data_IF_223644981732
#
_entry.id   IF_223644981732
#
_cell.length_a   1.000
_cell.length_b   1.000
_cell.length_c   1.000
_cell.angle_alpha   90.00
_cell.angle_beta   90.00
_cell.angle_gamma   90.00
#
_symmetry.space_group_name_H-M   'P 1'
#
loop_
_entity.id
_entity.type
_entity.pdbx_description
1 polymer ?
#
# COMPACT_ATOMS: atom_id res chain seq x y z
N UNK A 1 17.54 36.77 -3.63
CA UNK A 1 16.63 35.61 -2.96
C UNK A 1 16.18 34.41 -4.37
N UNK A 2 15.99 33.16 -4.07
CA UNK A 2 16.12 32.43 -5.49
C UNK A 2 14.16 32.27 -4.56
N UNK A 3 13.23 32.02 -5.66
CA UNK A 3 12.02 31.70 -5.62
C UNK A 3 12.19 29.98 -5.55
N UNK A 4 11.94 29.96 -4.30
CA UNK A 4 11.25 28.23 -3.84
C UNK A 4 10.31 27.98 -4.59
N UNK A 5 10.73 26.83 -5.91
CA UNK A 5 10.13 26.24 -6.78
C UNK A 5 8.69 25.34 -5.86
N UNK A 6 7.38 25.93 -5.77
CA UNK A 6 6.26 24.81 -5.33
C UNK A 6 6.00 23.94 -6.13
N UNK A 7 6.55 22.69 -5.59
CA UNK A 7 6.15 21.48 -6.64
C UNK A 7 4.59 21.27 -5.83
N UNK A 8 3.80 21.71 -7.14
CA UNK A 8 2.33 21.82 -7.11
C UNK A 8 1.72 20.54 -7.48
N UNK A 9 1.45 19.88 -6.86
CA UNK A 9 0.32 18.39 -7.83
C UNK A 9 -0.45 19.27 -9.09
N UNK A 10 -0.65 18.56 -10.19
CA UNK A 10 -1.38 18.47 -11.67
C UNK A 10 -2.80 19.00 -11.17
N UNK A 11 -2.72 20.64 -11.50
CA UNK A 11 -4.17 20.75 -11.07
C UNK A 11 -3.76 22.43 -10.91
N UNK A 12 -4.07 23.37 -10.66
CA UNK A 12 -3.92 24.51 -10.16
C UNK A 12 -5.28 24.84 -8.81
N UNK A 13 -4.67 25.84 -8.24
CA UNK A 13 -5.50 26.15 -6.91
C UNK A 13 -6.82 26.09 -7.08
N UNK A 14 -7.53 26.56 -7.47
CA UNK A 14 -8.85 26.69 -8.28
C UNK A 14 -9.66 25.61 -8.78
N UNK A 15 -8.92 25.20 -9.68
CA UNK A 15 -9.31 23.34 -10.18
C UNK A 15 -9.53 22.57 -8.87
N UNK A 16 -8.31 22.62 -7.91
CA UNK A 16 -8.90 21.58 -6.97
C UNK A 16 -9.73 22.07 -6.04
N UNK A 17 -9.59 23.48 -5.58
CA UNK A 17 -11.28 23.89 -4.68
C UNK A 17 -12.44 23.45 -5.85
N UNK A 18 -12.69 23.45 -6.24
CA UNK A 18 -13.90 23.01 -6.88
C UNK A 18 -14.15 21.62 -7.29
N UNK A 19 -12.82 20.66 -7.02
CA UNK A 19 -12.66 19.39 -7.67
C UNK A 19 -13.61 18.86 -5.86
N UNK A 20 -12.92 20.05 -5.05
CA UNK A 20 -12.87 19.35 -3.45
C UNK A 20 -14.51 19.89 -3.14
N UNK A 21 -15.25 20.91 -3.42
CA UNK A 21 -16.08 21.65 -3.79
C UNK A 21 -17.23 20.53 -4.02
N UNK A 22 -16.89 19.95 -4.98
CA UNK A 22 -17.87 18.98 -5.78
C UNK A 22 -18.02 17.59 -5.15
N UNK A 23 -16.86 17.32 -4.72
CA UNK A 23 -16.77 15.84 -3.53
C UNK A 23 -18.01 16.17 -2.33
N UNK A 24 -17.58 17.28 -2.22
CA UNK A 24 -18.12 17.53 -0.45
C UNK A 24 -19.60 17.73 -0.80
N UNK A 25 -20.28 18.42 -1.65
CA UNK A 25 -22.16 18.72 -2.19
C UNK A 25 -22.50 17.43 -2.72
N UNK A 26 -21.61 16.84 -3.50
CA UNK A 26 -21.71 15.28 -3.86
C UNK A 26 -22.22 14.19 -2.71
N UNK A 27 -21.17 14.40 -1.52
CA UNK A 27 -21.30 13.54 -0.01
C UNK A 27 -22.87 14.11 0.90
N UNK A 28 -22.91 15.43 0.46
CA UNK A 28 -23.78 16.14 1.22
C UNK A 28 -25.34 15.30 0.59
N UNK A 29 -25.46 15.53 -0.63
CA UNK A 29 -26.49 15.52 -1.37
C UNK A 29 -26.97 14.19 -1.63
N UNK A 30 -26.01 13.04 -2.32
CA UNK A 30 -26.26 11.21 -2.25
C UNK A 30 -26.54 10.86 -1.11
N UNK A 31 -26.40 11.15 -0.20
CA UNK A 31 -26.11 10.60 1.28
C UNK A 31 -25.40 9.22 1.52
N UNK A 32 -24.46 9.50 0.67
CA UNK A 32 -23.17 8.53 -0.17
C UNK A 32 -22.55 7.73 1.47
N UNK A 33 -22.76 8.23 2.56
CA UNK A 33 -22.16 7.97 3.97
C UNK A 33 -23.05 6.47 4.19
N UNK A 34 -24.11 6.28 3.46
CA UNK A 34 -24.75 5.05 3.88
C UNK A 34 -24.97 3.69 2.89
N UNK A 35 -23.60 4.12 2.02
CA UNK A 35 -23.70 2.74 1.17
C UNK A 35 -22.31 2.63 0.58
N UNK A 36 -21.56 1.16 1.00
CA UNK A 36 -20.00 1.45 0.64
C UNK A 36 -19.94 1.69 -0.91
N UNK A 37 -19.14 2.41 -1.48
CA UNK A 37 -18.98 2.79 -2.89
C UNK A 37 -18.23 1.51 -3.56
N UNK A 38 -18.97 0.80 -4.59
CA UNK A 38 -18.73 -0.22 -5.89
C UNK A 38 -17.59 -0.06 -6.40
N UNK A 39 -17.21 1.31 -7.23
CA UNK A 39 -16.22 1.48 -7.90
C UNK A 39 -14.85 1.83 -6.44
N UNK A 40 -13.80 1.33 -7.10
CA UNK A 40 -12.57 1.70 -6.68
C UNK A 40 -11.87 3.42 -6.61
N UNK A 41 -11.01 3.50 -5.81
CA UNK A 41 -10.80 4.66 -5.22
C UNK A 41 -9.24 5.00 -5.63
N UNK A 42 -8.62 5.12 -6.92
CA UNK A 42 -7.19 5.36 -6.91
C UNK A 42 -6.45 6.39 -6.14
N UNK A 43 -5.67 5.90 -5.63
CA UNK A 43 -4.37 6.71 -4.85
C UNK A 43 -3.29 6.94 -5.55
N UNK A 44 -2.73 6.06 -6.29
CA UNK A 44 -1.25 6.19 -6.79
C UNK A 44 -1.89 5.61 -8.57
N UNK A 45 -1.45 6.27 -9.34
CA UNK A 45 -1.16 5.17 -10.78
C UNK A 45 0.25 5.97 -11.56
N UNK A 46 1.03 4.42 -11.98
CA UNK A 46 2.27 4.90 -13.09
C UNK A 46 1.90 4.53 -14.43
N UNK A 47 0.25 5.34 -15.16
CA UNK A 47 0.24 5.23 -16.28
C UNK A 47 1.40 5.82 -17.71
N UNK A 48 1.89 7.14 -16.87
CA UNK A 48 2.51 7.86 -17.77
C UNK A 48 4.07 8.15 -16.49
N UNK A 49 4.98 8.77 -17.25
CA UNK A 49 6.43 9.19 -16.87
C UNK A 49 6.17 10.19 -15.84
N UNK A 50 5.31 11.11 -16.50
CA UNK A 50 4.55 12.64 -15.35
C UNK A 50 4.07 11.98 -13.93
N UNK A 51 3.78 10.71 -14.01
CA UNK A 51 2.96 10.43 -12.56
C UNK A 51 4.49 9.72 -11.62
N UNK A 52 5.47 9.84 -12.16
CA UNK A 52 6.53 9.60 -10.92
C UNK A 52 7.03 10.55 -10.64
N UNK A 53 6.34 12.32 -10.64
CA UNK A 53 6.80 13.48 -10.33
C UNK A 53 5.67 13.46 -9.14
N UNK A 54 4.99 12.83 -8.84
CA UNK A 54 3.85 12.73 -7.60
C UNK A 54 4.36 11.98 -6.49
N UNK A 55 5.71 11.71 -6.81
CA UNK A 55 6.43 10.74 -5.77
C UNK A 55 7.59 11.13 -5.08
N UNK A 56 8.25 11.38 -3.94
CA UNK A 56 9.94 11.54 -3.25
C UNK A 56 10.18 10.31 -3.28
N UNK A 57 11.59 9.52 -3.46
CA UNK A 57 12.73 9.57 -3.42
C UNK A 57 13.54 9.51 -2.01
N UNK A 58 13.31 8.57 -1.41
CA UNK A 58 14.05 8.70 -0.02
C UNK A 58 14.84 7.89 0.15
N UNK A 59 16.25 8.04 0.57
CA UNK A 59 17.26 6.73 1.31
C UNK A 59 17.84 7.26 2.41
N UNK A 60 19.25 6.80 2.80
CA UNK A 60 19.72 6.81 4.42
C UNK A 60 20.73 7.73 3.38
N UNK A 61 20.87 8.41 2.22
CA UNK A 61 21.87 9.12 2.05
C UNK A 61 21.60 10.61 2.43
N UNK A 62 20.38 11.06 2.67
CA UNK A 62 19.78 11.98 3.53
C UNK A 62 21.09 12.11 5.16
N UNK A 63 21.27 11.05 5.56
CA UNK A 63 21.77 10.68 6.80
C UNK A 63 23.20 10.24 6.61
N UNK A 64 23.90 10.30 5.52
CA UNK A 64 25.30 10.12 4.72
C UNK A 64 25.00 8.88 4.83
N UNK A 65 24.55 7.82 5.06
CA UNK A 65 24.47 6.39 3.88
C UNK A 65 24.49 6.16 2.42
N UNK A 66 24.84 5.17 2.21
CA UNK A 66 25.54 4.48 0.68
C UNK A 66 23.87 3.90 0.13
N UNK A 67 23.52 4.19 0.62
CA UNK A 67 22.31 3.09 -0.46
C UNK A 67 21.73 3.94 -1.41
N UNK A 68 20.96 3.07 -3.12
CA UNK A 68 21.06 4.03 -3.62
C UNK A 68 19.61 3.53 -4.22
N UNK A 69 18.79 4.38 -4.55
CA UNK A 69 17.12 4.83 -5.07
C UNK A 69 17.24 4.91 -6.80
N UNK A 70 16.46 3.91 -7.46
CA UNK A 70 15.86 4.50 -8.63
C UNK A 70 14.71 4.45 -8.47
N UNK A 71 13.97 4.73 -9.65
CA UNK A 71 12.76 4.96 -9.53
C UNK A 71 12.20 5.20 -11.05
N UNK A 72 11.77 4.54 -12.10
CA UNK A 72 11.73 4.52 -13.32
C UNK A 72 10.50 3.97 -13.63
N UNK A 73 10.15 4.95 -14.94
CA UNK A 73 8.64 4.55 -15.39
C UNK A 73 8.75 3.36 -16.64
N UNK A 74 8.10 2.32 -16.84
CA UNK A 74 8.19 1.53 -17.81
C UNK A 74 6.36 1.21 -18.34
N UNK A 75 6.71 1.64 -19.59
CA UNK A 75 5.46 1.88 -20.50
C UNK A 75 4.61 0.37 -20.03
N UNK A 76 3.67 0.49 -20.90
CA UNK A 76 2.38 -0.68 -20.89
C UNK A 76 2.94 -1.80 -22.11
N UNK A 77 3.41 -3.09 -22.35
CA UNK A 77 3.69 -3.83 -23.17
C UNK A 77 2.99 -4.88 -23.41
N UNK A 78 3.42 -5.69 -24.54
CA UNK A 78 2.21 -6.94 -24.44
C UNK A 78 2.20 -8.19 -23.26
N UNK A 79 3.28 -8.09 -22.67
CA UNK A 79 3.47 -8.78 -21.36
C UNK A 79 3.86 -7.96 -20.06
N UNK A 80 3.35 -6.62 -19.99
CA UNK A 80 3.82 -5.97 -18.53
C UNK A 80 2.50 -5.05 -18.64
N UNK A 81 2.21 -4.47 -17.58
CA UNK A 81 1.01 -3.06 -17.71
C UNK A 81 2.22 -2.48 -17.38
N UNK A 82 1.88 -0.78 -17.78
CA UNK A 82 2.20 0.35 -17.14
C UNK A 82 2.86 0.57 -15.86
N UNK A 83 3.79 0.42 -15.53
CA UNK A 83 4.34 0.60 -13.88
C UNK A 83 5.43 1.44 -13.44
N UNK A 84 5.61 1.58 -12.51
CA UNK A 84 7.12 2.01 -11.46
C UNK A 84 7.76 1.05 -11.27
N UNK A 85 9.15 1.06 -11.56
CA UNK A 85 10.16 0.60 -11.38
C UNK A 85 11.22 1.15 -9.94
N UNK A 86 11.14 0.69 -8.95
CA UNK A 86 11.46 0.87 -7.86
C UNK A 86 12.18 0.17 -7.40
N UNK A 87 14.04 0.46 -7.81
CA UNK A 87 14.81 -0.42 -7.71
C UNK A 87 16.53 0.17 -7.40
N UNK A 88 17.54 -0.65 -7.16
CA UNK A 88 18.80 0.31 -6.27
C UNK A 88 19.56 -1.36 -5.90
N UNK A 89 20.25 -0.58 -4.36
CA UNK A 89 21.30 -1.50 -3.70
C UNK A 89 21.43 -1.02 -2.15
N UNK A 90 20.81 -1.45 -1.48
CA UNK A 90 20.70 -1.40 0.23
C UNK A 90 22.55 -1.27 0.54
N UNK A 91 22.80 -0.48 1.13
CA UNK A 91 24.05 -0.48 1.79
C UNK A 91 24.20 -0.35 3.48
N UNK A 92 24.32 -1.10 4.29
CA UNK A 92 24.94 -1.02 5.71
C UNK A 92 25.94 -0.10 6.11
N UNK A 93 26.70 0.84 5.18
CA UNK A 93 28.04 1.14 5.92
C UNK A 93 27.80 2.07 6.15
N UNK A 94 28.41 2.69 8.02
CA UNK A 94 28.14 3.94 8.49
C UNK A 94 28.56 5.16 7.68
N UNK A 95 28.27 6.61 7.84
CA UNK A 95 29.15 6.93 7.56
C UNK A 95 30.39 7.67 8.68
N UNK A 96 31.68 7.18 8.09
CA UNK A 96 32.65 8.27 9.04
C UNK A 96 32.28 9.41 9.30
N UNK A 97 32.24 10.24 9.34
CA UNK A 97 32.00 11.75 9.50
C UNK A 97 30.95 12.25 10.35
N UNK A 98 29.55 10.73 10.70
CA UNK A 98 28.61 11.42 11.32
C UNK A 98 28.32 10.48 12.40
N UNK A 99 29.23 10.19 13.39
CA UNK A 99 29.11 9.36 14.86
C UNK A 99 27.84 9.43 15.15
N UNK A 100 26.62 10.08 15.04
CA UNK A 100 25.73 9.69 15.86
C UNK A 100 24.52 8.85 14.90
N UNK A 101 24.81 8.83 13.69
CA UNK A 101 24.37 7.95 12.63
C UNK A 101 24.58 6.63 13.29
N UNK A 102 23.52 5.96 13.53
CA UNK A 102 23.60 4.18 14.44
C UNK A 102 23.21 3.35 13.44
N UNK A 103 22.64 3.80 12.44
CA UNK A 103 21.63 2.80 11.34
C UNK A 103 21.68 3.26 10.10
N UNK A 104 22.13 2.32 9.10
CA UNK A 104 21.77 2.66 7.60
C UNK A 104 21.26 1.71 7.20
N UNK A 105 21.34 1.85 5.86
CA UNK A 105 20.52 0.36 4.81
C UNK A 105 18.77 0.68 4.93
N UNK A 106 18.61 1.76 4.32
CA UNK A 106 16.79 1.89 4.12
C UNK A 106 16.67 2.81 2.41
N UNK A 107 15.69 2.39 2.10
CA UNK A 107 15.41 3.09 0.99
C UNK A 107 13.88 3.35 0.83
N UNK A 108 12.90 4.26 0.28
CA UNK A 108 11.80 4.15 0.18
C UNK A 108 11.43 4.95 -1.13
N UNK A 109 10.05 5.21 -1.03
CA UNK A 109 9.00 6.22 -1.85
C UNK A 109 8.00 6.53 -1.35
N UNK A 110 7.54 8.23 -1.29
CA UNK A 110 6.30 7.91 -1.01
C UNK A 110 5.69 9.15 -2.38
N UNK A 111 4.14 8.97 -1.97
CA UNK A 111 3.49 10.00 -2.60
C UNK A 111 3.92 11.85 -2.33
N UNK A 112 3.76 12.75 -3.15
CA UNK A 112 3.65 13.97 -2.24
C UNK A 112 2.32 14.08 -1.46
N UNK A 113 2.04 15.46 -0.68
CA UNK A 113 1.43 16.03 0.18
C UNK A 113 0.07 16.39 -0.84
N UNK A 114 -1.42 16.24 -1.10
CA UNK A 114 -2.10 16.60 -1.82
C UNK A 114 -2.15 18.24 -1.95
N UNK A 115 -2.46 19.15 -2.96
CA UNK A 115 -1.82 20.40 -2.15
C UNK A 115 -3.31 21.09 -1.57
N UNK A 116 -2.88 22.20 -1.47
CA UNK A 116 -3.72 23.17 -0.35
C UNK A 116 -5.25 23.77 -1.71
N UNK A 117 -6.58 23.29 -0.67
CA UNK A 117 -7.77 24.12 -1.52
C UNK A 117 -8.08 25.06 -0.60
N UNK A 118 -9.56 25.93 -0.68
CA UNK A 118 -9.77 26.72 0.06
C UNK A 118 -10.33 26.28 1.58
N UNK A 119 -10.66 25.03 1.09
CA UNK A 119 -10.93 24.19 2.42
C UNK A 119 -9.97 23.39 3.31
N UNK A 120 -8.55 24.14 3.19
CA UNK A 120 -7.19 23.61 3.80
C UNK A 120 -6.76 23.01 3.07
N UNK A 121 -6.18 22.06 3.99
CA UNK A 121 -4.69 20.65 3.12
C UNK A 121 -5.98 19.81 2.73
N UNK A 122 -5.40 19.03 1.16
CA UNK A 122 -6.52 18.24 0.96
C UNK A 122 -5.92 16.69 1.44
N UNK A 123 -7.05 15.81 1.20
CA UNK A 123 -6.37 14.52 1.80
C UNK A 123 -7.02 13.65 1.13
N UNK A 124 -6.54 12.07 1.01
CA UNK A 124 -7.65 10.91 0.40
C UNK A 124 -8.52 10.55 1.65
N UNK A 125 -9.56 10.85 1.38
CA UNK A 125 -10.97 10.21 2.51
C UNK A 125 -11.58 9.04 1.76
N UNK A 126 -10.72 7.42 2.63
CA UNK A 126 -10.64 6.30 1.99
C UNK A 126 -11.95 5.18 3.38
N UNK A 127 -12.24 6.27 4.09
CA UNK A 127 -13.27 5.76 4.89
C UNK A 127 -13.94 5.22 4.69
N UNK A 128 -14.85 5.14 3.22
CA UNK A 128 -15.83 4.29 3.01
C UNK A 128 -14.96 2.92 2.65
N UNK A 129 -14.32 2.45 2.14
CA UNK A 129 -13.56 1.66 2.05
C UNK A 129 -12.83 0.40 2.95
N UNK A 130 -13.09 -0.88 2.50
CA UNK A 130 -12.28 -1.90 3.83
C UNK A 130 -10.78 -2.24 3.67
N UNK A 131 -10.30 -1.76 2.46
CA UNK A 131 -9.20 -2.47 1.84
C UNK A 131 -8.21 -1.28 1.24
N UNK A 132 -7.05 -1.34 1.00
CA UNK A 132 -5.91 -1.27 0.40
C UNK A 132 -5.50 -2.16 -0.49
N UNK A 133 -5.41 -2.05 -1.95
CA UNK A 133 -5.12 -2.70 -3.12
C UNK A 133 -3.64 -2.26 -3.59
N UNK A 134 -2.89 -3.00 -3.72
CA UNK A 134 -1.93 -2.94 -4.24
C UNK A 134 -1.22 -3.97 -6.00
N UNK A 135 -1.17 -3.39 -6.70
CA UNK A 135 -0.73 -4.39 -8.01
C UNK A 135 0.89 -4.26 -7.90
N UNK A 136 1.75 -5.36 -8.07
CA UNK A 136 3.01 -5.26 -7.85
C UNK A 136 3.60 -6.92 -8.39
N UNK A 137 5.00 -6.55 -8.10
CA UNK A 137 6.21 -7.54 -8.77
C UNK A 137 7.16 -7.32 -7.88
N UNK A 138 7.85 -8.25 -7.19
CA UNK A 138 8.40 -8.29 -6.12
C UNK A 138 9.51 -9.52 -6.22
N UNK A 139 11.02 -9.23 -5.90
CA UNK A 139 12.03 -9.95 -5.74
C UNK A 139 12.48 -10.71 -5.08
N UNK A 140 10.95 -10.81 -3.85
CA UNK A 140 10.90 -11.31 -2.57
C UNK A 140 11.43 -11.02 -1.39
N UNK A 141 12.19 -9.74 -1.43
CA UNK A 141 12.59 -9.14 -0.31
C UNK A 141 11.62 -8.49 0.77
N UNK A 142 11.47 -8.13 1.66
CA UNK A 142 10.62 -7.86 2.87
C UNK A 142 9.87 -6.14 2.68
N UNK A 143 9.20 -5.60 1.66
CA UNK A 143 8.85 -4.20 1.68
C UNK A 143 8.06 -3.84 2.99
N UNK A 144 7.86 -2.76 2.94
CA UNK A 144 6.26 -2.33 3.70
C UNK A 144 5.98 -0.86 2.86
N UNK A 145 4.58 -1.15 3.32
CA UNK A 145 3.53 -0.39 2.79
C UNK A 145 3.20 0.88 4.12
N UNK A 146 3.87 1.75 3.63
CA UNK A 146 3.72 3.10 4.63
C UNK A 146 2.48 3.88 4.20
N UNK A 147 1.56 3.96 5.39
CA UNK A 147 0.22 5.47 5.35
C UNK A 147 0.27 6.21 6.14
N UNK A 148 0.71 7.44 5.28
CA UNK A 148 0.48 8.31 6.66
C UNK A 148 -0.51 9.27 6.42
N UNK A 149 -1.61 9.43 7.47
CA UNK A 149 -2.44 10.59 8.21
C UNK A 149 -2.53 11.73 8.69
N UNK A 150 -3.23 12.89 8.80
CA UNK A 150 -2.82 13.92 9.66
C UNK A 150 -3.32 13.77 10.99
N UNK A 151 -2.00 13.21 11.76
CA UNK A 151 -1.92 13.14 12.99
C UNK A 151 -0.84 14.20 13.20
N UNK A 152 -0.82 14.37 14.59
CA UNK A 152 -0.74 15.41 16.10
C UNK A 152 0.86 15.25 15.47
N UNK A 153 1.76 13.91 15.86
CA UNK A 153 2.94 13.37 15.53
C UNK A 153 3.06 13.70 14.03
N UNK A 154 3.99 14.29 13.42
CA UNK A 154 4.03 14.46 12.12
C UNK A 154 4.90 13.22 11.43
N UNK A 155 5.40 12.36 12.38
CA UNK A 155 6.22 11.37 12.32
C UNK A 155 5.79 9.86 12.22
N UNK A 156 4.64 9.87 12.47
CA UNK A 156 3.61 8.94 12.96
C UNK A 156 3.43 8.67 11.82
N UNK A 157 3.85 6.92 10.99
CA UNK A 157 3.12 6.46 10.06
C UNK A 157 2.58 4.69 10.52
N UNK A 158 1.51 4.80 9.44
CA UNK A 158 0.97 2.91 9.64
C UNK A 158 1.97 2.54 8.73
N UNK A 159 2.72 0.85 9.18
CA UNK A 159 3.66 0.11 8.04
C UNK A 159 2.36 -1.08 8.40
N UNK A 160 2.46 -1.87 7.41
CA UNK A 160 2.02 -3.21 6.67
C UNK A 160 3.10 -3.56 6.25
N UNK A 161 3.40 -5.12 6.80
CA UNK A 161 4.73 -5.74 5.39
C UNK A 161 3.62 -6.38 4.03
N UNK A 162 4.29 -5.63 3.18
CA UNK A 162 4.14 -5.86 1.62
C UNK A 162 4.75 -7.71 1.29
N UNK A 163 3.71 -8.75 1.93
CA UNK A 163 4.34 -10.41 1.49
C UNK A 163 3.89 -10.67 -0.19
N UNK A 164 5.44 -10.87 -0.70
CA UNK A 164 4.82 -12.02 -2.33
C UNK A 164 5.10 -12.97 -2.05
N UNK A 165 3.67 -13.90 -2.40
CA UNK A 165 3.21 -14.99 -2.83
C UNK A 165 4.26 -15.75 -3.87
N UNK A 166 4.31 -15.11 -4.60
CA UNK A 166 5.05 -15.92 -5.96
C UNK A 166 6.36 -14.71 -6.41
N UNK A 167 7.51 -14.50 -5.62
CA UNK A 167 8.30 -13.73 -6.54
C UNK A 167 8.81 -13.27 -7.82
N UNK A 168 8.93 -12.22 -8.46
CA UNK A 168 9.24 -12.12 -9.86
C UNK A 168 7.57 -12.22 -10.98
N UNK A 169 7.08 -12.54 -9.90
CA UNK A 169 5.41 -12.46 -10.68
C UNK A 169 4.64 -11.17 -10.59
N UNK A 170 3.72 -10.98 -11.57
CA UNK A 170 2.67 -9.75 -10.95
C UNK A 170 1.43 -10.52 -10.15
N UNK A 171 1.60 -9.69 -8.86
CA UNK A 171 0.34 -10.21 -8.06
C UNK A 171 -0.19 -8.78 -7.32
N UNK A 172 -1.59 -8.67 -7.17
CA UNK A 172 -2.60 -7.85 -6.08
C UNK A 172 -2.69 -8.79 -4.88
N UNK A 173 -2.32 -7.98 -4.25
CA UNK A 173 -2.76 -7.82 -2.67
C UNK A 173 -3.61 -7.24 -2.28
N UNK A 174 -5.18 -7.41 -1.20
CA UNK A 174 -5.90 -6.63 -0.48
C UNK A 174 -5.53 -6.57 1.18
N UNK A 175 -5.10 -5.31 1.65
CA UNK A 175 -5.13 -5.30 3.19
C UNK A 175 -5.67 -4.36 3.82
N UNK A 176 -6.31 -5.28 4.68
CA UNK A 176 -7.38 -3.98 5.52
C UNK A 176 -6.75 -2.80 6.41
N UNK A 177 -7.16 -2.25 6.34
CA UNK A 177 -6.88 -0.83 6.87
C UNK A 177 -6.32 -1.23 8.43
N UNK A 178 -7.51 -1.66 9.21
CA UNK A 178 -6.93 -2.43 10.53
C UNK A 178 -5.90 -2.98 10.90
N UNK A 179 -5.08 -3.79 9.87
CA UNK A 179 -3.86 -4.25 9.73
C UNK A 179 -2.67 -3.82 10.20
N UNK A 180 -2.77 -2.17 9.36
CA UNK A 180 -1.72 -1.41 9.51
C UNK A 180 -1.51 -1.13 11.14
N UNK A 181 0.29 -1.09 11.14
CA UNK A 181 0.58 -0.77 12.75
C UNK A 181 1.49 0.32 12.29
N UNK A 182 0.84 0.93 14.11
CA UNK A 182 1.11 2.64 14.20
C UNK A 182 2.43 2.55 14.57
N UNK A 183 3.69 3.17 13.80
CA UNK A 183 5.53 2.94 14.02
C UNK A 183 5.47 4.72 14.14
N UNK A 184 6.50 4.88 14.89
CA UNK A 184 7.68 6.09 14.71
C UNK A 184 8.69 6.32 14.30
N UNK A 185 9.45 6.26 13.27
CA UNK A 185 10.69 6.45 13.39
C UNK A 185 11.43 5.01 13.18
N UNK A 186 10.53 4.05 12.71
CA UNK A 186 10.53 2.18 12.36
C UNK A 186 10.36 1.74 13.86
N UNK A 187 9.80 2.18 14.90
CA UNK A 187 9.86 1.81 15.93
C UNK A 187 8.15 1.42 16.23
N UNK A 188 7.19 0.46 16.68
CA UNK A 188 6.05 0.60 16.91
C UNK A 188 5.59 1.17 18.00
N UNK A 189 4.85 1.91 17.88
CA UNK A 189 4.47 2.74 19.08
C UNK A 189 2.78 2.37 20.02
N UNK A 190 3.44 2.14 21.19
CA UNK A 190 2.08 1.92 21.84
C UNK A 190 1.54 3.39 22.84
N UNK A 191 0.27 3.40 23.05
CA UNK A 191 -1.17 2.00 22.46
C UNK A 191 -1.08 2.55 21.28
N UNK A 192 -1.17 1.84 20.13
CA UNK A 192 -1.72 1.71 19.21
C UNK A 192 -3.00 2.67 19.50
N UNK A 193 -3.54 3.10 17.76
CA UNK A 193 -4.54 3.70 17.38
C UNK A 193 -4.99 3.53 15.93
N UNK A 194 -6.33 3.66 16.11
CA UNK A 194 -7.04 3.40 14.79
C UNK A 194 -6.56 4.71 13.89
N UNK A 195 -6.02 4.01 12.31
CA UNK A 195 -5.77 4.86 11.35
C UNK A 195 -7.13 5.77 11.09
N UNK A 196 -6.44 6.84 10.70
CA UNK A 196 -7.75 8.04 10.30
C UNK A 196 -7.66 7.94 9.02
N UNK A 197 -8.21 7.12 8.21
CA UNK A 197 -8.85 7.31 6.98
C UNK A 197 -9.39 7.88 5.89
N UNK A 198 -10.48 9.29 6.91
CA UNK A 198 -11.05 9.96 6.38
C UNK A 198 -9.54 11.06 6.05
N UNK A 199 -8.48 10.81 6.37
CA UNK A 199 -7.34 12.11 6.30
C UNK A 199 -6.05 11.22 5.83
N UNK A 200 -6.06 10.32 4.53
CA UNK A 200 -4.60 9.76 4.06
C UNK A 200 -3.85 10.97 3.71
N UNK A 201 -2.74 11.14 4.06
CA UNK A 201 -1.92 12.24 3.42
C UNK A 201 -1.06 11.67 2.30
N UNK A 202 -0.25 10.91 2.57
CA UNK A 202 0.57 10.18 1.74
C UNK A 202 0.61 8.44 1.88
N UNK A 203 0.32 7.75 0.69
CA UNK A 203 1.52 6.56 0.66
C UNK A 203 2.49 6.27 0.06
N UNK A 204 3.21 4.85 0.15
CA UNK A 204 4.30 5.12 0.12
C UNK A 204 4.75 3.56 0.20
N UNK A 205 6.54 3.30 -0.05
CA UNK A 205 6.99 1.82 -0.09
C UNK A 205 8.06 1.55 0.77
N UNK A 206 8.75 1.19 1.89
CA UNK A 206 9.89 1.14 1.81
C UNK A 206 10.41 -0.09 2.16
N UNK A 207 12.17 -0.32 1.74
CA UNK A 207 12.80 -1.31 2.71
C UNK A 207 13.31 -0.96 3.07
N UNK A 208 13.53 -1.61 4.46
CA UNK A 208 14.31 -1.37 5.75
C UNK A 208 14.79 -2.86 6.17
N UNK A 209 14.38 -3.60 5.49
CA UNK A 209 15.21 -5.37 5.85
C UNK A 209 16.83 -5.20 6.13
N UNK A 210 17.56 -4.55 5.95
CA UNK A 210 19.27 -3.94 6.01
C UNK A 210 19.92 -5.24 5.61
N UNK A 211 19.35 -5.61 4.28
CA UNK A 211 19.69 -6.81 4.37
C UNK A 211 21.09 -6.18 3.10
N UNK A 212 22.53 -6.35 2.66
CA UNK A 212 23.21 -5.51 1.99
C UNK A 212 22.79 -6.40 0.57
N UNK A 213 22.52 -5.49 -0.38
CA UNK A 213 22.25 -6.03 -2.51
C UNK A 213 21.56 -5.31 -2.72
N UNK A 214 21.50 -5.58 -4.20
CA UNK A 214 20.19 -5.68 -5.13
C UNK A 214 18.91 -5.60 -4.49
N UNK A 215 17.71 -4.69 -4.73
CA UNK A 215 16.27 -4.76 -4.37
C UNK A 215 15.79 -4.07 -6.30
N UNK A 216 14.69 -4.67 -6.09
CA UNK A 216 13.48 -4.39 -7.23
C UNK A 216 12.23 -4.42 -6.98
N UNK A 217 11.69 -3.64 -7.32
CA UNK A 217 9.93 -3.84 -6.88
C UNK A 217 9.40 -2.87 -8.07
N UNK A 218 8.55 -3.73 -8.63
CA UNK A 218 7.58 -2.71 -9.58
C UNK A 218 6.18 -3.03 -9.51
N UNK A 219 5.65 -1.70 -9.68
CA UNK A 219 4.47 -1.09 -9.02
C UNK A 219 3.79 -0.91 -9.96
N UNK A 220 2.47 -0.83 -10.42
CA UNK A 220 1.20 -1.04 -11.06
C UNK A 220 0.14 -0.07 -10.40
N UNK A 221 -0.71 -0.08 -10.01
CA UNK A 221 -1.71 0.69 -9.25
C UNK A 221 -1.34 -0.16 -7.69
N UNK A 222 -2.14 1.16 -6.74
CA UNK A 222 -2.51 1.37 -5.65
C UNK A 222 -3.65 2.08 -5.53
N UNK A 223 -4.89 1.43 -5.02
CA UNK A 223 -6.13 1.59 -4.86
C UNK A 223 -7.17 1.70 -3.33
N UNK A 224 -7.52 2.20 -3.66
CA UNK A 224 -8.88 2.05 -2.22
C UNK A 224 -9.97 0.68 -2.62
N UNK A 225 -10.16 -0.16 -2.05
CA UNK A 225 -11.40 -0.88 -2.49
C UNK A 225 -12.20 -1.73 -1.57
N UNK A 226 -13.32 -1.62 -1.87
CA UNK A 226 -14.54 -2.97 -1.08
C UNK A 226 -14.44 -4.24 -1.79
N UNK A 227 -14.03 -4.76 -3.05
CA UNK A 227 -14.51 -5.75 -3.25
C UNK A 227 -13.11 -6.54 -2.81
N UNK A 228 -13.84 -8.18 -2.48
CA UNK A 228 -13.28 -9.03 -1.27
C UNK A 228 -12.83 -10.03 -2.28
N UNK A 229 -13.11 -10.04 -3.79
CA UNK A 229 -12.82 -11.29 -4.83
C UNK A 229 -11.80 -10.78 -5.48
N UNK A 230 -10.81 -11.59 -6.17
CA UNK A 230 -9.51 -11.17 -6.56
C UNK A 230 -10.18 -10.88 -8.34
N UNK A 231 -10.94 -11.70 -8.86
CA UNK A 231 -11.73 -11.41 -10.13
C UNK A 231 -12.43 -9.78 -10.29
N UNK A 232 -13.15 -9.40 -9.53
CA UNK A 232 -13.92 -7.98 -9.04
C UNK A 232 -13.13 -6.91 -9.02
N UNK A 233 -11.65 -7.53 -8.16
CA UNK A 233 -10.57 -6.26 -8.23
C UNK A 233 -9.96 -5.69 -9.47
N UNK A 234 -9.47 -7.42 -9.87
CA UNK A 234 -8.91 -6.99 -12.01
C UNK A 234 -10.12 -6.28 -12.64
N UNK A 235 -11.06 -6.55 -12.89
CA UNK A 235 -11.97 -5.93 -13.36
C UNK A 235 -12.92 -4.39 -13.29
N UNK A 236 -12.46 -3.94 -11.79
CA UNK A 236 -12.92 -2.83 -11.33
C UNK A 236 -11.55 -2.15 -11.18
N UNK A 237 -10.44 -2.67 -11.37
CA UNK A 237 -8.92 -1.54 -11.40
C UNK A 237 -9.32 0.19 -12.47
N UNK A 238 -8.93 0.94 -12.01
CA UNK A 238 -8.96 1.83 -12.38
C UNK A 238 -8.03 1.88 -13.34
N UNK A 239 -8.53 1.89 -14.85
CA UNK A 239 -7.60 1.39 -16.29
C UNK A 239 -7.69 0.20 -17.05
N UNK A 240 -8.49 0.25 -18.27
CA UNK A 240 -8.40 -0.62 -18.66
C UNK A 240 -7.26 -1.90 -18.51
N UNK A 241 -7.01 -2.79 -18.20
CA UNK A 241 -6.32 -4.10 -17.51
C UNK A 241 -6.10 -5.04 -18.95
N UNK A 242 -6.77 -4.06 -20.37
CA UNK A 242 -7.10 -5.46 -21.15
C UNK A 242 -6.02 -5.57 -22.43
N UNK A 243 -5.42 -6.19 -21.61
CA UNK A 243 -4.11 -7.43 -22.04
C UNK A 243 -3.05 -7.79 -21.63
N UNK A 244 -3.40 -7.92 -19.86
CA UNK A 244 -2.56 -9.04 -19.38
C UNK A 244 -3.08 -10.31 -19.50
N UNK A 245 -2.01 -11.17 -19.30
CA UNK A 245 -2.37 -12.39 -19.82
C UNK A 245 -2.69 -13.08 -18.63
N UNK A 246 -3.97 -13.66 -18.59
CA UNK A 246 -4.78 -14.44 -17.38
C UNK A 246 -3.81 -15.47 -16.83
N UNK A 247 -2.42 -15.58 -16.73
CA UNK A 247 -1.44 -16.71 -16.69
C UNK A 247 -1.06 -16.94 -15.30
N UNK A 248 -1.73 -15.80 -14.35
CA UNK A 248 -0.84 -16.70 -12.98
C UNK A 248 -1.64 -16.96 -11.80
N UNK A 249 -3.19 -16.37 -12.00
CA UNK A 249 -4.08 -16.75 -10.99
C UNK A 249 -4.25 -17.98 -10.82
N UNK A 250 -4.14 -18.97 -10.43
CA UNK A 250 -4.16 -20.13 -10.05
C UNK A 250 -5.02 -20.06 -9.05
N UNK A 251 -6.29 -20.43 -8.88
CA UNK A 251 -6.87 -20.68 -7.57
C UNK A 251 -6.42 -21.49 -6.75
N UNK A 252 -5.68 -21.18 -5.66
CA UNK A 252 -4.97 -21.38 -4.95
C UNK A 252 -5.82 -22.44 -4.07
N UNK A 253 -5.16 -23.09 -3.89
CA UNK A 253 -6.17 -24.15 -2.39
C UNK A 253 -6.45 -23.80 -1.50
N UNK A 254 -7.36 -22.68 -1.22
CA UNK A 254 -7.43 -21.44 0.09
C UNK A 254 -8.87 -22.48 0.65
N UNK A 255 -9.80 -23.70 -0.04
CA UNK A 255 -10.39 -23.74 0.25
C UNK A 255 -10.86 -25.10 0.44
N UNK A 256 -9.10 -25.85 1.05
CA UNK A 256 -8.97 -27.00 1.54
C UNK A 256 -8.93 -27.23 3.04
N UNK A 257 -9.05 -26.26 3.44
CA UNK A 257 -8.73 -26.73 5.33
C UNK A 257 -9.66 -26.22 6.00
N UNK A 258 -10.73 -25.17 6.16
CA UNK A 258 -12.41 -24.80 6.36
C UNK A 258 -13.50 -25.74 6.38
N UNK A 259 -13.05 -27.11 5.47
CA UNK A 259 -14.57 -27.74 5.54
C UNK A 259 -14.22 -29.27 5.29
N UNK A 260 -13.80 -29.64 6.78
CA UNK A 260 -13.66 -31.24 7.17
C UNK A 260 -13.86 -30.76 8.52
N UNK A 261 -15.11 -30.56 10.02
CA UNK A 261 -15.08 -31.20 10.77
C UNK A 261 -15.70 -32.34 10.51
N UNK A 262 -14.84 -33.27 11.39
CA UNK A 262 -15.23 -34.83 10.36
C UNK A 262 -16.65 -34.95 11.90
N UNK A 263 -17.80 -35.56 11.49
CA UNK A 263 -18.61 -36.30 11.71
C UNK A 263 -18.12 -37.03 13.05
N UNK A 264 -18.36 -36.72 14.32
CA UNK A 264 -18.56 -37.44 14.94
C UNK A 264 -18.94 -38.97 15.19
N UNK A 265 -18.44 -40.18 14.91
CA UNK A 265 -19.67 -41.15 14.72
C UNK A 265 -20.01 -41.61 16.38
N UNK A 266 -20.86 -41.25 16.76
CA UNK A 266 -21.40 -41.93 18.05
C UNK A 266 -21.11 -43.65 18.03
N UNK A 267 -20.02 -43.90 18.98
CA UNK A 267 -19.85 -45.34 18.69
C UNK A 267 -21.39 -45.49 20.16
N UNK A 268 -21.52 -46.93 20.07
CA UNK A 268 -22.60 -47.73 20.71
C UNK A 268 -22.56 -47.55 22.17
N UNK A 269 -22.79 -47.22 23.29
CA UNK A 269 -22.69 -47.58 24.64
C UNK A 269 -22.70 -49.32 24.69
N UNK A 270 -21.70 -49.86 25.30
CA UNK A 270 -21.38 -51.90 25.53
C UNK A 270 -22.16 -51.31 27.04
N UNK A 271 -23.60 -52.13 27.27
CA UNK A 271 -23.64 -52.87 28.41
C UNK A 271 -22.87 -53.78 29.29
N UNK A 272 -22.92 -53.50 30.13
CA UNK A 272 -22.24 -53.72 31.20
C UNK A 272 -23.26 -54.32 32.03
N UNK A 273 -23.40 -55.49 31.88
CA UNK A 273 -24.52 -56.74 33.12
C UNK A 273 -23.20 -57.01 33.98
N UNK A 274 -23.23 -57.14 34.85
CA UNK A 274 -22.65 -58.17 36.04
C UNK A 274 -22.63 -59.33 35.65
N UNK A 275 -21.49 -59.89 36.54
CA UNK A 275 -21.52 -61.15 37.57
C UNK A 275 -20.43 -60.72 38.65
N UNK A 276 -20.90 -61.18 39.52
CA UNK A 276 -20.72 -61.43 40.96
C UNK A 276 -19.71 -62.95 40.89
N UNK A 277 -19.04 -62.63 41.83
CA UNK A 277 -18.65 -63.87 42.54
C UNK A 277 -17.29 -63.50 43.30
#
# INVERSE_FOLDING_TARGET
MRPTVQCLAPGGFFSRSLEEFKRLSQFAIKLEGLSSPRKPFPLVRFDTAEDLKQCKKMSDKDIGGFSTVNFDHHPVTQTEPAHARFHGTISTQLPHNQPHVQRTGYAGFRTLEQGRTIFGQSFWDVSLYGYLALQFKSDGRKYFINVQTDSIVPTDIHQHLLHSKTPGEWETVLIKWNEFVRTNHGQVVEPQREMLTQKVRTVGISLIDRIPGPYDLSIGNIWATNATEEDDILQRAPGDLQGLPVGSLRRGDYNRKVGRRDSVQEEPERDITETTR
#
